data_IF_509547994212
#
_entry.id   IF_509547994212
#
_cell.length_a   1.000
_cell.length_b   1.000
_cell.length_c   1.000
_cell.angle_alpha   90.00
_cell.angle_beta   90.00
_cell.angle_gamma   90.00
#
_symmetry.space_group_name_H-M   'P 1'
#
loop_
_entity.id
_entity.type
_entity.pdbx_description
1 polymer ?
#
# COMPACT_ATOMS: atom_id res chain seq x y z
N UNK A 1 -17.60 8.31 -5.07
CA UNK A 1 -17.20 8.67 -6.43
C UNK A 1 -17.64 9.13 -7.19
N UNK A 2 -17.32 10.63 -8.10
CA UNK A 2 -17.75 10.84 -9.29
C UNK A 2 -17.00 10.14 -10.46
N UNK A 3 -17.85 10.11 -11.86
CA UNK A 3 -17.06 9.76 -12.66
C UNK A 3 -15.80 10.55 -13.19
N UNK A 4 -16.05 11.90 -13.24
CA UNK A 4 -15.07 12.77 -13.30
C UNK A 4 -14.05 12.63 -12.63
N UNK A 5 -13.99 12.53 -10.89
CA UNK A 5 -12.56 12.03 -10.36
C UNK A 5 -11.55 10.55 -10.78
N UNK A 6 -12.85 9.93 -11.11
CA UNK A 6 -12.08 8.43 -11.86
C UNK A 6 -11.81 8.65 -13.59
N UNK A 7 -11.93 9.58 -14.20
CA UNK A 7 -11.78 9.34 -15.27
C UNK A 7 -9.96 10.30 -15.10
N UNK A 8 -9.76 11.42 -14.35
CA UNK A 8 -8.86 12.11 -13.77
C UNK A 8 -7.55 11.40 -13.81
N UNK A 9 -7.80 9.81 -13.00
CA UNK A 9 -6.89 9.14 -13.03
C UNK A 9 -6.29 7.76 -14.00
N UNK A 10 -7.49 8.15 -14.91
CA UNK A 10 -7.77 6.96 -16.04
C UNK A 10 -7.21 7.44 -16.62
N UNK A 11 -7.26 8.46 -17.28
CA UNK A 11 -6.90 9.41 -18.34
C UNK A 11 -6.03 10.80 -17.96
N UNK A 12 -5.04 10.55 -17.51
CA UNK A 12 -4.44 12.15 -16.90
C UNK A 12 -4.41 12.80 -17.85
N UNK A 13 -5.00 14.13 -17.48
CA UNK A 13 -5.36 15.32 -18.86
C UNK A 13 -3.82 15.82 -18.82
N UNK A 14 -3.63 16.39 -19.93
CA UNK A 14 -1.91 16.71 -20.32
C UNK A 14 -1.65 18.18 -19.54
N UNK A 15 -0.30 18.19 -19.11
CA UNK A 15 0.01 19.09 -18.11
C UNK A 15 -0.71 19.08 -16.50
N UNK A 16 -1.32 18.18 -16.12
CA UNK A 16 -2.14 17.64 -14.91
C UNK A 16 -0.97 17.34 -14.22
N UNK A 17 -1.30 17.41 -12.46
CA UNK A 17 -0.33 16.50 -11.85
C UNK A 17 -0.29 14.88 -12.29
N UNK A 18 -1.84 14.26 -12.06
CA UNK A 18 -1.47 13.41 -12.41
C UNK A 18 -1.18 12.40 -13.83
N UNK A 19 -0.77 13.34 -14.75
CA UNK A 19 0.34 13.31 -15.76
C UNK A 19 1.85 12.83 -15.61
N UNK A 20 2.07 14.22 -14.24
CA UNK A 20 3.68 14.02 -14.44
C UNK A 20 3.92 12.56 -13.08
N UNK A 21 2.89 12.42 -12.27
CA UNK A 21 3.04 11.48 -11.43
C UNK A 21 3.18 10.05 -12.08
N UNK A 22 2.14 9.60 -13.28
CA UNK A 22 2.38 8.55 -14.30
C UNK A 22 3.86 8.69 -14.35
N UNK A 23 4.15 9.79 -15.50
CA UNK A 23 6.05 9.79 -15.59
C UNK A 23 6.75 9.88 -14.82
N UNK A 24 6.23 10.31 -13.75
CA UNK A 24 7.31 9.83 -12.28
C UNK A 24 7.60 8.74 -12.25
N UNK A 25 6.75 7.22 -12.53
CA UNK A 25 6.38 6.08 -12.27
C UNK A 25 5.40 6.09 -11.05
N UNK A 26 4.68 7.22 -10.73
CA UNK A 26 3.79 6.44 -9.85
C UNK A 26 2.58 5.81 -10.48
N UNK A 27 1.88 4.88 -9.61
CA UNK A 27 0.55 3.75 -9.43
C UNK A 27 -0.07 4.77 -9.43
N UNK A 28 -1.01 5.33 -9.74
CA UNK A 28 -2.21 5.41 -9.81
C UNK A 28 -3.73 4.71 -9.72
N UNK A 29 -3.02 3.92 -9.97
CA UNK A 29 -4.49 2.42 -9.73
C UNK A 29 -4.69 2.71 -8.39
N UNK A 30 -3.65 2.22 -7.56
CA UNK A 30 -3.36 2.09 -5.92
C UNK A 30 -4.55 3.39 -5.25
N UNK A 31 -4.49 4.52 -5.71
CA UNK A 31 -4.64 6.23 -5.41
C UNK A 31 -6.07 5.83 -5.61
N UNK A 32 -6.40 5.61 -7.23
CA UNK A 32 -7.93 5.30 -7.55
C UNK A 32 -9.01 4.33 -6.48
N UNK A 33 -8.16 3.01 -6.62
CA UNK A 33 -8.92 1.91 -5.64
C UNK A 33 -9.68 2.21 -4.25
N UNK A 34 -8.38 3.35 -3.55
CA UNK A 34 -8.74 3.96 -2.03
C UNK A 34 -9.61 4.72 -2.09
N UNK A 35 -9.97 5.60 -3.49
CA UNK A 35 -11.38 6.38 -3.29
C UNK A 35 -12.37 6.10 -4.10
N UNK A 36 -12.71 4.80 -4.55
CA UNK A 36 -13.48 3.60 -4.56
C UNK A 36 -14.29 3.44 -3.43
N UNK A 37 -13.43 3.36 -2.33
CA UNK A 37 -13.86 2.82 -1.41
C UNK A 37 -14.89 3.50 -0.55
N UNK A 38 -15.94 2.70 0.24
CA UNK A 38 -16.58 3.92 1.22
C UNK A 38 -16.10 4.01 2.55
N UNK A 39 -16.67 4.86 3.37
CA UNK A 39 -15.97 4.73 4.72
C UNK A 39 -15.37 3.80 5.37
N UNK A 40 -16.49 2.72 5.42
CA UNK A 40 -16.90 1.68 6.09
C UNK A 40 -15.34 1.00 5.69
N UNK A 41 -15.50 0.59 4.61
CA UNK A 41 -14.16 -0.27 3.50
C UNK A 41 -13.47 0.27 3.73
N UNK A 42 -12.81 1.59 4.11
CA UNK A 42 -11.52 2.46 4.09
C UNK A 42 -11.06 1.69 5.41
N UNK A 43 -11.53 1.59 6.79
CA UNK A 43 -11.97 1.51 8.21
C UNK A 43 -11.72 -0.20 7.73
N UNK A 44 -11.98 -1.00 7.70
CA UNK A 44 -11.84 -2.09 7.21
C UNK A 44 -10.41 -2.34 7.06
N UNK A 45 -10.40 -2.00 5.54
CA UNK A 45 -8.69 -1.77 4.96
C UNK A 45 -7.51 -1.55 6.07
N UNK A 46 -8.00 -0.60 6.51
CA UNK A 46 -7.13 -0.14 7.63
C UNK A 46 -6.56 -0.94 8.42
N UNK A 47 -7.65 -1.83 9.28
CA UNK A 47 -7.69 -2.37 10.12
C UNK A 47 -6.54 -3.59 9.64
N UNK A 48 -7.23 -4.11 8.34
CA UNK A 48 -5.83 -5.50 7.77
C UNK A 48 -4.86 -4.82 8.40
N UNK A 49 -4.24 -3.76 7.47
CA UNK A 49 -2.82 -3.70 7.22
C UNK A 49 -2.33 -3.18 8.46
N UNK A 50 -2.82 -2.72 9.68
CA UNK A 50 -2.63 -2.99 10.94
C UNK A 50 -2.29 -4.54 11.67
N UNK A 51 -2.95 -5.01 11.08
CA UNK A 51 -2.94 -6.65 11.64
C UNK A 51 -1.52 -7.15 10.92
N UNK A 52 -1.19 -6.61 9.58
CA UNK A 52 -0.57 -6.99 8.66
C UNK A 52 0.71 -6.44 8.97
N UNK A 53 1.34 -5.10 9.35
CA UNK A 53 2.11 -4.89 10.39
C UNK A 53 2.52 -5.45 11.12
N UNK A 54 1.48 -5.58 11.98
CA UNK A 54 1.76 -6.33 13.93
C UNK A 54 2.57 -8.01 13.54
N UNK A 55 1.99 -8.56 12.28
CA UNK A 55 2.59 -9.86 12.08
C UNK A 55 3.90 -9.88 11.72
N UNK A 56 3.96 -8.96 10.51
CA UNK A 56 5.41 -8.80 10.22
C UNK A 56 6.70 -8.47 11.33
N UNK A 57 6.55 -7.55 12.06
CA UNK A 57 7.23 -7.17 13.10
C UNK A 57 7.27 -7.87 14.13
N UNK A 58 6.42 -8.62 14.49
CA UNK A 58 6.33 -10.24 14.90
C UNK A 58 7.46 -11.18 14.33
N UNK A 59 7.63 -11.49 13.02
CA UNK A 59 8.52 -12.28 12.52
C UNK A 59 9.57 -11.89 12.36
N UNK A 60 10.36 -10.76 12.40
CA UNK A 60 11.29 -9.95 12.03
C UNK A 60 12.07 -10.10 13.64
N UNK A 61 10.99 -10.34 15.00
CA UNK A 61 11.44 -10.31 16.15
C UNK A 61 12.00 -11.55 16.39
N UNK A 62 11.66 -12.61 16.15
CA UNK A 62 12.01 -14.34 15.67
C UNK A 62 13.72 -14.53 15.17
N UNK A 63 13.42 -13.86 13.74
CA UNK A 63 14.79 -14.11 13.20
C UNK A 63 15.88 -13.07 13.62
N UNK A 64 15.79 -12.36 14.53
CA UNK A 64 16.84 -11.34 15.69
C UNK A 64 18.21 -12.31 15.75
N UNK A 65 18.93 -11.95 16.36
CA UNK A 65 20.22 -12.55 16.48
C UNK A 65 20.38 -13.91 17.34
N UNK A 66 19.33 -14.02 18.03
CA UNK A 66 18.85 -15.16 19.18
C UNK A 66 19.01 -16.52 17.75
N UNK A 67 18.61 -16.56 17.16
CA UNK A 67 18.38 -17.23 16.24
C UNK A 67 19.43 -18.07 14.66
N UNK A 68 21.03 -17.12 15.26
CA UNK A 68 22.24 -17.59 14.33
C UNK A 68 22.98 -17.60 15.33
N UNK A 69 22.66 -18.27 16.72
CA UNK A 69 23.45 -18.87 17.67
C UNK A 69 23.62 -20.23 17.84
N UNK A 70 21.83 -20.58 17.16
CA UNK A 70 21.46 -22.47 17.92
C UNK A 70 22.03 -23.35 16.59
N UNK A 71 23.31 -22.70 15.47
CA UNK A 71 23.55 -23.79 14.41
C UNK A 71 25.05 -23.39 14.12
N UNK A 72 25.87 -23.62 15.34
CA UNK A 72 27.31 -23.73 15.70
C UNK A 72 27.53 -25.63 16.47
N UNK A 73 27.19 -26.31 16.26
CA UNK A 73 26.51 -27.62 16.82
C UNK A 73 27.18 -28.55 16.10
N UNK A 74 28.64 -29.04 15.24
CA UNK A 74 29.20 -30.06 14.53
C UNK A 74 30.14 -30.53 15.57
#
# INVERSE_FOLDING_TARGET
MRKVDEDYFLNPPPGSAAERAVEFGVDLTLTLENLRLTPEERIRKLDSFITGVARLKASARRLGPRDAADNEHY
#
